data_IF_120280078317
#
_entry.id   IF_120280078317
#
_cell.length_a   1.000
_cell.length_b   1.000
_cell.length_c   1.000
_cell.angle_alpha   90.00
_cell.angle_beta   90.00
_cell.angle_gamma   90.00
#
_symmetry.space_group_name_H-M   'P 1'
#
loop_
_entity.id
_entity.type
_entity.pdbx_description
1 polymer ?
#
# COMPACT_ATOMS: atom_id res chain seq x y z
N UNK A 1 42.30 7.98 5.79
CA UNK A 1 42.22 7.80 7.17
C UNK A 1 40.80 7.48 7.64
N UNK A 2 40.49 6.14 8.06
CA UNK A 2 39.00 6.65 8.75
C UNK A 2 39.31 7.56 10.06
N UNK A 3 37.78 8.50 9.71
CA UNK A 3 37.68 9.80 10.32
C UNK A 3 36.14 9.95 10.97
N UNK A 4 36.04 10.02 12.39
CA UNK A 4 34.62 9.95 13.02
C UNK A 4 34.87 11.25 12.86
N UNK A 5 33.88 11.79 13.15
CA UNK A 5 33.19 13.46 12.81
C UNK A 5 33.01 13.51 14.58
N UNK A 6 33.19 14.31 15.28
CA UNK A 6 33.55 14.39 16.73
C UNK A 6 31.74 14.99 16.91
N UNK A 7 31.47 15.74 16.28
CA UNK A 7 29.85 16.49 16.83
C UNK A 7 29.11 15.43 16.38
N UNK A 8 28.75 14.71 14.93
CA UNK A 8 27.81 13.96 14.18
C UNK A 8 27.83 12.51 14.58
N UNK A 9 29.28 11.97 15.33
CA UNK A 9 29.65 10.59 15.45
C UNK A 9 29.85 9.61 13.97
N UNK A 10 29.51 10.83 13.17
CA UNK A 10 29.77 9.75 12.03
C UNK A 10 30.88 9.14 11.36
N UNK A 11 30.88 7.94 10.94
CA UNK A 11 32.73 7.25 11.06
C UNK A 11 32.91 7.14 9.48
N UNK A 12 33.33 8.19 8.49
CA UNK A 12 33.88 8.01 7.17
C UNK A 12 35.42 7.05 7.09
N UNK A 13 34.72 5.83 6.55
CA UNK A 13 35.86 5.06 6.33
C UNK A 13 36.73 5.15 5.32
N UNK A 14 38.03 4.96 5.17
CA UNK A 14 39.27 5.70 4.45
C UNK A 14 39.22 4.65 2.75
N UNK A 15 38.71 5.60 2.01
CA UNK A 15 38.42 5.11 0.79
C UNK A 15 39.59 5.20 -0.22
N UNK A 16 40.88 4.45 -0.76
CA UNK A 16 41.42 4.14 -1.14
C UNK A 16 41.67 5.19 -2.87
N UNK A 17 40.58 5.47 -3.58
CA UNK A 17 40.10 6.06 -4.31
C UNK A 17 38.81 7.40 -4.15
N UNK A 18 39.12 8.23 -4.30
CA UNK A 18 37.53 9.16 -3.95
C UNK A 18 36.37 8.45 -4.91
N UNK A 19 36.66 8.22 -6.52
CA UNK A 19 35.98 8.01 -7.39
C UNK A 19 35.07 6.58 -7.31
N UNK A 20 35.96 5.85 -6.03
CA UNK A 20 35.53 4.35 -6.55
C UNK A 20 34.78 4.00 -4.65
N UNK A 21 33.29 3.77 -5.09
CA UNK A 21 32.66 3.30 -3.86
C UNK A 21 33.34 2.33 -2.94
N UNK A 22 32.42 2.13 -1.72
CA UNK A 22 32.87 1.11 -0.65
C UNK A 22 32.77 -0.20 -1.37
N UNK A 23 33.51 -1.38 -1.73
CA UNK A 23 33.19 -2.40 -2.06
C UNK A 23 34.14 -3.57 -0.98
N UNK A 24 33.25 -5.11 -1.18
CA UNK A 24 34.19 -5.86 -0.33
C UNK A 24 34.36 -7.05 -1.98
N UNK A 25 36.13 -7.18 -1.72
CA UNK A 25 36.87 -7.96 -2.45
C UNK A 25 36.42 -9.61 -2.78
N UNK A 26 35.44 -10.30 -1.91
CA UNK A 26 35.37 -11.19 -2.35
C UNK A 26 33.51 -11.33 -2.61
N UNK A 27 33.07 -10.29 -2.16
CA UNK A 27 31.82 -10.09 -3.48
C UNK A 27 31.70 -9.44 -4.33
N UNK A 28 32.30 -8.52 -4.52
CA UNK A 28 32.52 -8.48 -5.95
C UNK A 28 33.35 -9.20 -6.94
N UNK A 29 33.80 -10.26 -6.64
CA UNK A 29 34.66 -11.44 -7.54
C UNK A 29 33.17 -12.48 -8.01
N UNK A 30 32.83 -12.54 -6.60
CA UNK A 30 31.41 -13.73 -6.91
C UNK A 30 30.42 -13.17 -7.80
N UNK A 31 29.96 -11.93 -6.86
CA UNK A 31 28.39 -11.22 -7.76
C UNK A 31 29.04 -10.75 -8.94
N UNK A 32 30.04 -10.23 -9.51
CA UNK A 32 30.30 -9.42 -10.49
C UNK A 32 29.87 -8.24 -10.98
N UNK A 33 29.01 -7.77 -10.00
CA UNK A 33 27.87 -6.40 -9.89
C UNK A 33 28.78 -5.85 -9.39
N UNK A 34 28.33 -4.14 -9.84
CA UNK A 34 28.99 -3.18 -9.20
C UNK A 34 28.07 -2.95 -7.30
N UNK A 35 29.17 -2.83 -6.41
CA UNK A 35 28.62 -2.42 -5.40
C UNK A 35 29.21 -1.81 -4.54
N UNK A 36 27.65 -0.56 -3.55
CA UNK A 36 28.17 0.11 -2.83
C UNK A 36 28.03 0.03 -1.64
N UNK A 37 29.16 0.06 -0.47
CA UNK A 37 28.77 -0.97 1.30
C UNK A 37 28.79 -0.05 1.75
N UNK A 38 27.83 0.63 2.27
CA UNK A 38 27.78 1.32 3.54
C UNK A 38 27.60 0.50 4.67
N UNK A 39 28.19 1.23 5.82
CA UNK A 39 27.78 0.96 7.48
C UNK A 39 26.47 2.04 7.68
N UNK A 40 26.07 0.95 8.43
CA UNK A 40 24.89 1.75 8.88
C UNK A 40 24.77 1.79 10.23
N UNK A 41 24.36 3.20 10.80
CA UNK A 41 24.62 3.33 12.42
C UNK A 41 23.25 3.58 13.10
N UNK A 42 22.77 3.01 14.68
CA UNK A 42 21.89 3.63 15.09
C UNK A 42 21.25 5.28 15.12
N UNK A 43 20.42 5.36 14.51
CA UNK A 43 20.21 7.18 15.03
C UNK A 43 19.37 7.44 13.54
N UNK A 44 19.03 8.50 13.05
CA UNK A 44 18.74 8.95 11.90
C UNK A 44 18.51 8.84 10.33
N UNK A 45 20.19 8.55 10.07
CA UNK A 45 20.76 7.86 9.28
C UNK A 45 20.19 6.42 8.89
N UNK A 46 20.03 5.65 10.02
CA UNK A 46 19.16 4.24 9.74
C UNK A 46 18.04 4.10 9.28
N UNK A 47 17.14 5.20 9.56
CA UNK A 47 15.88 6.25 9.73
C UNK A 47 15.43 6.05 8.09
N UNK A 48 16.43 6.75 7.86
CA UNK A 48 16.93 7.29 6.45
C UNK A 48 16.66 6.44 5.43
N UNK A 49 17.81 5.49 5.77
CA UNK A 49 18.38 4.80 4.54
C UNK A 49 17.49 3.36 4.48
N UNK A 50 16.68 3.32 5.89
CA UNK A 50 15.92 1.89 5.65
C UNK A 50 14.52 2.62 4.82
N UNK A 51 14.26 3.84 4.74
CA UNK A 51 12.98 4.01 3.61
C UNK A 51 13.41 3.93 2.03
N UNK A 52 14.81 4.53 2.16
CA UNK A 52 15.33 4.71 0.91
C UNK A 52 15.29 2.99 0.50
N UNK A 53 15.57 2.02 1.24
CA UNK A 53 16.07 0.57 0.31
C UNK A 53 14.50 -0.11 0.05
N UNK A 54 13.95 0.46 1.25
CA UNK A 54 12.32 0.31 0.90
C UNK A 54 11.80 1.04 0.01
N UNK A 55 11.54 1.51 -0.72
CA UNK A 55 11.30 2.88 -1.57
C UNK A 55 11.69 2.10 -2.90
N UNK A 56 13.02 1.70 -2.63
CA UNK A 56 14.12 1.48 -4.08
C UNK A 56 13.65 0.08 -4.32
N UNK A 57 13.56 -0.75 -3.45
CA UNK A 57 13.33 -2.64 -4.04
C UNK A 57 11.46 -2.18 -4.42
N UNK A 58 10.84 -1.53 -3.48
CA UNK A 58 9.10 -1.42 -4.24
C UNK A 58 9.05 -1.04 -5.57
N UNK A 59 10.18 -0.14 -5.94
CA UNK A 59 9.53 0.84 -7.41
C UNK A 59 9.17 0.22 -8.08
N UNK A 60 8.22 0.68 -9.19
CA UNK A 60 7.27 0.41 -9.86
C UNK A 60 8.47 0.34 -11.40
N UNK A 61 8.39 -0.62 -12.11
CA UNK A 61 9.64 -0.66 -13.04
C UNK A 61 8.76 -0.60 -14.13
N UNK A 62 8.48 0.84 -14.54
CA UNK A 62 8.01 1.53 -15.74
C UNK A 62 9.02 2.84 -15.88
N UNK A 63 10.22 2.57 -17.10
CA UNK A 63 10.49 3.51 -17.60
C UNK A 63 10.39 4.07 -18.72
N UNK A 64 9.83 6.05 -18.36
CA UNK A 64 9.23 6.87 -19.42
C UNK A 64 9.35 6.27 -21.18
N UNK A 65 10.65 5.64 -21.35
CA UNK A 65 11.57 5.44 -22.64
C UNK A 65 10.49 4.34 -23.07
N UNK A 66 10.12 3.36 -22.51
CA UNK A 66 9.75 2.33 -22.46
C UNK A 66 8.08 2.44 -22.97
N UNK A 67 7.49 3.34 -21.90
CA UNK A 67 6.05 4.43 -22.10
C UNK A 67 6.31 4.93 -24.08
N UNK A 68 7.06 5.50 -24.48
CA UNK A 68 7.23 6.05 -25.47
C UNK A 68 7.39 4.93 -26.76
N UNK A 69 8.13 4.13 -26.51
CA UNK A 69 8.66 3.01 -27.42
C UNK A 69 7.04 2.29 -28.13
N UNK A 70 6.37 2.16 -26.60
CA UNK A 70 4.75 1.34 -27.07
C UNK A 70 3.65 2.28 -27.78
N UNK A 71 3.75 3.47 -27.10
CA UNK A 71 2.56 4.37 -27.38
C UNK A 71 3.35 4.65 -29.35
N UNK A 72 4.54 4.84 -29.76
CA UNK A 72 4.54 5.06 -31.16
C UNK A 72 4.42 3.46 -31.46
N UNK A 73 4.78 2.59 -31.11
CA UNK A 73 4.39 1.35 -32.21
C UNK A 73 2.74 1.68 -31.95
N UNK A 74 1.60 2.12 -31.11
CA UNK A 74 0.48 1.97 -31.02
C UNK A 74 -0.53 3.13 -31.90
N UNK A 75 0.57 3.87 -32.40
CA UNK A 75 0.18 5.31 -33.03
C UNK A 75 0.62 4.69 -34.36
N UNK A 76 1.33 3.35 -34.76
CA UNK A 76 1.67 3.10 -36.11
C UNK A 76 0.35 3.32 -37.22
N UNK A 77 1.17 2.99 -38.58
CA UNK A 77 -0.02 3.62 -39.82
C UNK A 77 -1.00 2.49 -39.40
N UNK A 78 -2.27 2.76 -39.06
CA UNK A 78 -3.58 1.87 -39.78
C UNK A 78 -4.08 2.13 -40.72
N UNK A 79 -4.27 2.44 -41.84
CA UNK A 79 -4.58 2.88 -42.97
C UNK A 79 -6.16 2.44 -43.18
N UNK A 80 -6.75 2.51 -42.30
CA UNK A 80 -8.39 1.41 -42.49
C UNK A 80 -8.80 3.16 -42.18
N UNK A 81 -9.33 4.19 -42.78
CA UNK A 81 -9.61 5.28 -43.09
C UNK A 81 -11.18 5.04 -43.00
N UNK A 82 -11.98 4.40 -42.27
CA UNK A 82 -13.67 4.69 -42.21
C UNK A 82 -13.85 6.44 -42.55
N UNK A 83 -13.97 6.87 -43.44
CA UNK A 83 -14.18 8.37 -44.08
C UNK A 83 -15.63 9.09 -42.70
N UNK A 84 -16.27 7.98 -42.56
CA UNK A 84 -17.54 8.44 -41.79
C UNK A 84 -17.23 8.47 -39.99
N UNK A 85 -15.77 8.78 -39.54
CA UNK A 85 -16.15 8.96 -37.89
C UNK A 85 -15.85 10.49 -37.60
N UNK A 86 -16.04 11.01 -36.52
CA UNK A 86 -15.54 11.93 -35.80
C UNK A 86 -14.35 12.38 -35.57
N UNK A 87 -13.74 13.24 -35.31
CA UNK A 87 -12.38 13.51 -35.05
C UNK A 87 -11.89 13.19 -33.67
N UNK A 88 -12.91 13.53 -32.57
CA UNK A 88 -13.53 13.33 -31.51
C UNK A 88 -13.12 11.32 -31.00
N UNK A 89 -13.62 10.51 -31.87
CA UNK A 89 -13.51 9.30 -31.75
C UNK A 89 -12.27 8.92 -31.93
N UNK A 90 -11.88 8.77 -33.23
CA UNK A 90 -10.65 8.75 -33.45
C UNK A 90 -9.42 9.01 -32.33
N UNK A 91 -9.41 10.42 -32.40
CA UNK A 91 -8.47 10.53 -30.72
C UNK A 91 -8.72 9.49 -29.93
N UNK A 92 -9.75 9.54 -29.09
CA UNK A 92 -10.31 8.35 -28.09
C UNK A 92 -9.96 7.07 -28.16
N UNK A 93 -9.85 6.58 -29.44
CA UNK A 93 -9.61 5.48 -29.68
C UNK A 93 -8.57 5.21 -30.01
N UNK A 94 -7.15 5.88 -30.11
CA UNK A 94 -5.90 6.45 -30.63
C UNK A 94 -5.64 6.23 -29.01
N UNK A 95 -6.05 7.16 -28.09
CA UNK A 95 -5.36 6.88 -26.94
C UNK A 95 -5.53 5.70 -26.32
N UNK A 96 -6.88 4.84 -26.67
CA UNK A 96 -7.10 3.45 -25.78
C UNK A 96 -6.31 2.62 -26.30
N UNK A 97 -5.90 2.73 -27.68
CA UNK A 97 -5.44 1.73 -27.94
C UNK A 97 -3.75 1.66 -27.65
N UNK A 98 -3.10 3.48 -27.33
CA UNK A 98 -1.62 3.71 -26.53
C UNK A 98 -1.92 2.84 -25.41
N UNK A 99 -3.27 3.25 -24.54
CA UNK A 99 -3.13 2.54 -23.28
C UNK A 99 -3.24 1.01 -22.94
N UNK A 100 -3.99 0.55 -23.81
CA UNK A 100 -4.24 -1.09 -24.25
C UNK A 100 -2.82 -1.62 -24.16
N UNK A 101 -2.17 -1.01 -25.62
CA UNK A 101 -0.66 -1.04 -25.88
C UNK A 101 0.78 -1.13 -25.12
N UNK A 102 0.63 -0.05 -23.91
CA UNK A 102 1.00 -0.09 -22.60
C UNK A 102 0.75 -1.07 -21.70
N UNK A 103 -0.59 -1.45 -21.76
CA UNK A 103 -1.25 -2.14 -20.35
C UNK A 103 -0.73 -4.08 -20.32
N UNK A 104 -0.46 -3.96 -22.01
CA UNK A 104 -0.60 -5.17 -22.14
C UNK A 104 1.00 -6.24 -22.89
N UNK A 105 1.89 -4.80 -23.25
CA UNK A 105 3.08 -4.99 -23.54
C UNK A 105 4.23 -4.90 -22.04
N UNK A 106 4.64 -5.61 -21.72
CA UNK A 106 5.46 -5.12 -20.61
C UNK A 106 7.20 -5.52 -20.67
N UNK A 107 8.41 -4.78 -20.72
CA UNK A 107 9.58 -5.34 -20.81
C UNK A 107 10.09 -6.14 -19.40
N UNK A 108 10.52 -7.22 -19.92
CA UNK A 108 10.95 -8.24 -18.37
C UNK A 108 12.11 -8.55 -18.98
N UNK A 109 12.90 -8.07 -17.79
CA UNK A 109 14.66 -8.69 -17.74
C UNK A 109 14.63 -9.72 -18.42
N UNK A 110 15.81 -10.23 -19.10
CA UNK A 110 16.19 -11.39 -19.16
C UNK A 110 16.50 -12.35 -18.50
N UNK A 111 16.47 -12.32 -17.23
CA UNK A 111 16.95 -12.89 -16.16
C UNK A 111 15.62 -13.41 -15.71
N UNK A 112 14.81 -12.36 -15.72
CA UNK A 112 13.01 -12.88 -14.63
C UNK A 112 12.36 -13.67 -16.19
N UNK A 113 12.73 -14.01 -17.49
CA UNK A 113 12.51 -14.50 -18.28
C UNK A 113 13.00 -16.16 -17.93
N UNK A 114 14.01 -16.04 -18.10
CA UNK A 114 15.23 -17.12 -17.72
C UNK A 114 14.58 -17.55 -16.67
N UNK A 115 14.25 -17.16 -15.40
CA UNK A 115 13.92 -17.75 -14.19
C UNK A 115 12.55 -18.63 -14.25
N UNK A 116 11.51 -18.14 -15.23
CA UNK A 116 10.56 -18.33 -15.34
C UNK A 116 10.47 -19.87 -15.86
N UNK A 117 11.07 -19.70 -17.25
CA UNK A 117 10.97 -20.42 -18.00
C UNK A 117 11.62 -21.90 -17.91
N UNK A 118 12.35 -21.81 -16.65
CA UNK A 118 13.41 -23.00 -16.16
C UNK A 118 12.42 -23.25 -14.59
N UNK A 119 11.22 -22.72 -14.21
CA UNK A 119 10.75 -22.88 -13.18
C UNK A 119 11.38 -22.84 -11.88
N UNK A 120 12.06 -22.01 -11.70
CA UNK A 120 12.37 -21.38 -10.68
C UNK A 120 12.03 -20.78 -9.39
N UNK A 121 10.34 -20.20 -9.88
CA UNK A 121 9.71 -19.64 -9.16
C UNK A 121 10.40 -17.56 -9.47
N UNK A 122 9.43 -16.96 -9.16
CA UNK A 122 9.70 -15.60 -9.46
C UNK A 122 9.79 -14.80 -8.19
N UNK A 123 9.47 -15.68 -6.81
CA UNK A 123 9.47 -15.30 -5.24
C UNK A 123 10.01 -15.79 -3.90
N UNK A 124 10.56 -15.20 -3.30
CA UNK A 124 10.59 -15.72 -1.95
C UNK A 124 9.88 -15.32 -1.10
N UNK A 125 8.64 -15.91 0.14
CA UNK A 125 8.14 -15.28 0.93
C UNK A 125 8.42 -16.07 2.31
N UNK A 126 8.72 -15.06 3.46
CA UNK A 126 9.10 -15.82 4.70
C UNK A 126 7.63 -16.13 5.46
N UNK A 127 6.23 -15.18 5.04
CA UNK A 127 5.37 -15.20 5.52
C UNK A 127 3.96 -15.24 4.58
N UNK A 128 2.53 -15.50 4.97
CA UNK A 128 1.56 -15.14 3.60
C UNK A 128 0.96 -14.11 4.03
N UNK A 129 0.42 -13.50 3.27
CA UNK A 129 -0.17 -12.54 3.19
C UNK A 129 -1.78 -12.52 2.99
N UNK A 130 -2.25 -11.12 3.55
CA UNK A 130 -3.69 -11.15 3.03
C UNK A 130 -4.03 -9.71 3.47
N UNK A 131 -5.14 -9.36 1.89
CA UNK A 131 -5.80 -7.87 2.05
C UNK A 131 -6.71 -7.27 3.00
N UNK A 132 -6.30 -6.16 3.46
CA UNK A 132 -7.79 -5.67 4.25
C UNK A 132 -7.46 -4.49 2.78
N UNK A 133 -8.78 -4.11 2.68
CA UNK A 133 -9.64 -2.61 2.25
C UNK A 133 -9.56 -1.81 2.74
N UNK A 134 -8.65 -0.93 3.89
CA UNK A 134 -9.41 -0.34 4.75
C UNK A 134 -10.27 0.97 4.39
N UNK A 135 -10.01 1.50 3.59
CA UNK A 135 -10.39 3.09 2.95
C UNK A 135 -12.09 2.49 3.05
N UNK A 136 -12.30 1.55 2.79
CA UNK A 136 -13.57 1.03 2.30
C UNK A 136 -14.74 0.98 3.74
N UNK A 137 -13.79 0.14 4.54
CA UNK A 137 -14.33 0.10 6.21
C UNK A 137 -14.33 1.16 6.78
N UNK A 138 -13.80 2.09 6.78
CA UNK A 138 -13.22 3.30 7.44
C UNK A 138 -14.63 4.47 7.00
N UNK A 139 -14.85 4.39 5.76
CA UNK A 139 -16.24 4.99 4.85
C UNK A 139 -17.18 4.59 5.63
N UNK A 140 -17.25 3.34 5.21
CA UNK A 140 -18.97 2.65 6.20
C UNK A 140 -18.70 2.94 7.35
N UNK A 141 -18.14 3.29 7.93
CA UNK A 141 -18.16 3.87 9.86
C UNK A 141 -18.37 5.23 10.12
N UNK A 142 -17.45 5.83 9.16
CA UNK A 142 -17.98 6.96 8.67
C UNK A 142 -19.58 7.33 8.85
N UNK A 143 -19.83 6.83 7.42
CA UNK A 143 -21.12 6.98 7.16
C UNK A 143 -22.54 6.39 8.51
N UNK A 144 -22.07 5.98 9.23
CA UNK A 144 -23.05 5.06 10.45
C UNK A 144 -22.61 5.95 11.22
N UNK A 145 -21.55 6.57 11.41
CA UNK A 145 -21.40 7.32 12.42
C UNK A 145 -22.51 8.52 12.05
N UNK A 146 -22.29 8.98 11.11
CA UNK A 146 -22.89 10.49 10.42
C UNK A 146 -24.49 10.50 10.48
N UNK A 147 -24.93 9.02 9.93
CA UNK A 147 -26.68 9.07 9.95
C UNK A 147 -26.92 8.81 11.40
N UNK A 148 -25.91 8.10 12.41
CA UNK A 148 -26.70 8.22 13.67
C UNK A 148 -26.60 9.78 14.01
N UNK A 149 -25.65 10.42 14.01
CA UNK A 149 -25.78 12.03 14.74
C UNK A 149 -27.18 12.62 13.95
N UNK A 150 -27.16 12.51 12.22
CA UNK A 150 -28.16 13.01 11.58
C UNK A 150 -29.55 12.65 12.59
N UNK A 151 -29.62 11.50 13.28
CA UNK A 151 -31.27 10.80 13.62
C UNK A 151 -31.16 11.78 14.99
N UNK A 152 -29.99 11.22 15.86
CA UNK A 152 -29.96 12.51 16.99
C UNK A 152 -30.54 13.63 16.50
N UNK A 153 -30.20 14.51 16.05
CA UNK A 153 -30.26 15.95 15.53
C UNK A 153 -31.88 15.95 15.15
N UNK A 154 -31.93 15.26 14.23
CA UNK A 154 -33.77 15.36 13.62
C UNK A 154 -34.48 14.91 15.05
N UNK A 155 -34.09 14.25 15.60
CA UNK A 155 -35.32 13.89 17.12
C UNK A 155 -34.99 14.90 17.70
N UNK A 156 -34.09 15.74 17.92
CA UNK A 156 -33.88 16.96 18.80
C UNK A 156 -34.01 18.46 18.57
N UNK A 157 -34.81 18.63 17.60
CA UNK A 157 -34.89 20.28 16.85
C UNK A 157 -36.55 21.14 17.16
N UNK A 158 -36.58 21.37 18.24
CA UNK A 158 -37.35 22.78 18.76
C UNK A 158 -36.15 23.75 18.61
N UNK A 159 -36.02 24.49 17.61
CA UNK A 159 -35.12 25.91 17.85
C UNK A 159 -33.90 26.00 17.34
N UNK A 160 -33.52 26.66 16.71
CA UNK A 160 -32.23 26.27 15.70
C UNK A 160 -30.97 27.37 16.60
N UNK A 161 -29.62 26.73 16.49
CA UNK A 161 -28.42 28.10 16.02
C UNK A 161 -28.06 27.24 14.79
N UNK A 162 -27.39 27.50 14.51
CA UNK A 162 -26.57 27.15 13.13
C UNK A 162 -25.20 28.21 13.80
N UNK A 163 -24.48 27.06 13.95
CA UNK A 163 -23.31 27.22 14.35
C UNK A 163 -22.33 25.80 12.89
N UNK A 164 -22.14 27.19 11.90
CA UNK A 164 -20.79 26.63 11.12
C UNK A 164 -19.66 26.14 11.39
N UNK A 165 -19.46 25.40 11.85
CA UNK A 165 -18.41 25.20 11.87
C UNK A 165 -17.39 24.00 10.89
N UNK A 166 -16.83 24.88 9.52
CA UNK A 166 -15.77 24.39 9.00
C UNK A 166 -14.53 23.90 8.86
N UNK A 167 -14.69 22.69 9.29
CA UNK A 167 -13.18 22.12 9.16
C UNK A 167 -13.50 20.13 8.61
N UNK A 168 -13.52 19.66 7.38
CA UNK A 168 -13.45 18.51 7.23
C UNK A 168 -13.23 18.94 5.45
N UNK A 169 -12.29 19.37 4.82
CA UNK A 169 -11.94 19.75 3.51
C UNK A 169 -10.69 19.70 3.70
N UNK A 170 -10.15 18.57 3.67
CA UNK A 170 -8.52 17.74 3.12
C UNK A 170 -9.18 16.96 1.92
N UNK A 171 -8.50 18.21 1.05
CA UNK A 171 -8.61 17.42 -0.25
C UNK A 171 -7.61 16.60 -0.53
N UNK A 172 -8.21 15.40 -0.16
CA UNK A 172 -7.49 14.39 -0.70
C UNK A 172 -7.84 14.44 -2.01
N UNK A 173 -7.11 14.52 -3.01
CA UNK A 173 -7.66 14.01 -4.31
C UNK A 173 -7.92 12.81 -5.26
N UNK A 174 -8.06 11.66 -4.36
CA UNK A 174 -8.27 10.37 -4.25
C UNK A 174 -9.45 10.64 -3.53
N UNK A 175 -9.86 11.31 -2.72
CA UNK A 175 -11.73 11.18 -2.13
C UNK A 175 -13.03 11.32 -3.19
N UNK A 176 -12.56 11.89 -3.95
CA UNK A 176 -13.65 12.21 -5.23
C UNK A 176 -13.87 11.26 -6.38
N UNK A 177 -13.37 9.74 -6.06
CA UNK A 177 -13.18 9.00 -6.65
C UNK A 177 -14.87 8.10 -6.74
N UNK A 178 -15.90 8.31 -7.52
CA UNK A 178 -16.89 7.93 -7.32
C UNK A 178 -17.16 6.31 -7.23
N UNK A 179 -16.06 5.38 -8.15
CA UNK A 179 -16.27 4.45 -7.81
C UNK A 179 -15.60 3.42 -6.46
N UNK A 180 -14.73 4.41 -5.64
CA UNK A 180 -14.52 4.27 -4.19
C UNK A 180 -15.56 4.31 -2.88
N UNK A 181 -16.75 5.06 -3.59
CA UNK A 181 -18.12 4.91 -2.95
C UNK A 181 -18.87 4.00 -2.66
N UNK A 182 -18.89 2.76 -3.54
CA UNK A 182 -19.30 1.65 -3.38
C UNK A 182 -18.71 0.25 -2.05
N UNK A 183 -19.72 0.07 -1.25
CA UNK A 183 -18.96 -1.49 -0.63
C UNK A 183 -18.03 -2.58 -1.75
N UNK A 184 -16.86 -2.60 -0.91
CA UNK A 184 -15.78 -3.44 -1.30
C UNK A 184 -16.42 -4.99 -1.21
N UNK A 185 -16.99 -5.82 -2.50
CA UNK A 185 -16.82 -6.82 -2.78
C UNK A 185 -15.90 -7.47 -3.60
N UNK A 186 -15.31 -8.32 -2.75
CA UNK A 186 -14.16 -9.53 -3.66
C UNK A 186 -15.17 -10.34 -4.24
N UNK A 187 -14.62 -11.33 -5.26
CA UNK A 187 -15.20 -12.24 -5.62
C UNK A 187 -13.94 -13.30 -5.52
N UNK A 188 -14.41 -14.36 -4.95
CA UNK A 188 -13.62 -15.74 -4.71
C UNK A 188 -14.48 -16.83 -5.82
N UNK A 189 -13.54 -17.63 -6.34
CA UNK A 189 -14.11 -19.07 -6.59
C UNK A 189 -14.69 -19.98 -5.60
N UNK A 190 -15.24 -20.80 -5.41
CA UNK A 190 -15.78 -21.23 -4.75
C UNK A 190 -15.17 -22.74 -4.65
N UNK A 191 -14.95 -23.17 -3.79
CA UNK A 191 -14.28 -24.54 -4.01
C UNK A 191 -14.62 -25.71 -4.83
N UNK A 192 -15.78 -25.55 -5.49
CA UNK A 192 -16.47 -26.82 -6.38
C UNK A 192 -16.01 -26.08 -7.43
N UNK A 193 -15.34 -24.50 -8.15
CA UNK A 193 -14.84 -24.28 -9.20
C UNK A 193 -15.94 -23.87 -10.47
N UNK A 194 -17.28 -23.81 -10.02
CA UNK A 194 -18.24 -23.68 -11.06
C UNK A 194 -19.17 -22.32 -10.21
N UNK A 195 -18.78 -21.81 -9.16
CA UNK A 195 -19.61 -20.86 -8.00
C UNK A 195 -18.48 -19.17 -8.21
N UNK A 196 -18.88 -18.55 -8.35
CA UNK A 196 -18.63 -17.21 -7.78
C UNK A 196 -18.99 -16.90 -6.78
N UNK A 197 -18.27 -16.53 -5.82
CA UNK A 197 -18.90 -15.82 -4.54
C UNK A 197 -18.42 -14.50 -3.97
N UNK A 198 -19.64 -13.98 -3.82
CA UNK A 198 -18.87 -12.44 -3.22
C UNK A 198 -18.71 -12.17 -2.03
N UNK A 199 -17.74 -11.78 -1.44
CA UNK A 199 -16.93 -11.81 0.08
C UNK A 199 -16.51 -10.28 0.18
N UNK A 200 -17.03 -10.33 1.58
CA UNK A 200 -16.98 -9.06 2.36
C UNK A 200 -16.26 -9.24 3.94
N UNK A 201 -14.79 -8.75 4.02
CA UNK A 201 -14.47 -8.47 4.64
C UNK A 201 -14.88 -7.77 5.90
N UNK A 202 -15.67 -6.62 5.64
CA UNK A 202 -16.52 -6.50 6.86
C UNK A 202 -17.37 -6.68 7.26
N UNK A 203 -18.27 -7.75 6.39
CA UNK A 203 -19.63 -8.51 7.22
C UNK A 203 -19.18 -9.37 7.75
N UNK A 204 -18.24 -10.32 7.55
CA UNK A 204 -17.13 -11.71 7.95
C UNK A 204 -17.11 -11.33 9.24
N UNK A 205 -16.47 -10.06 9.34
CA UNK A 205 -15.43 -9.48 10.98
C UNK A 205 -16.87 -9.23 11.88
N UNK A 206 -17.73 -8.25 11.17
CA UNK A 206 -18.85 -7.95 11.99
C UNK A 206 -19.82 -9.11 12.32
N UNK A 207 -20.26 -9.80 12.00
CA UNK A 207 -20.74 -11.07 11.87
C UNK A 207 -20.46 -12.46 12.23
N UNK A 208 -18.76 -12.25 12.38
CA UNK A 208 -17.61 -13.26 13.64
C UNK A 208 -18.33 -13.57 14.72
N UNK A 209 -18.26 -15.04 14.87
CA UNK A 209 -18.58 -16.10 16.28
C UNK A 209 -18.61 -15.13 17.25
N UNK A 210 -19.56 -15.19 18.38
CA UNK A 210 -19.26 -14.45 19.86
C UNK A 210 -18.00 -14.84 20.68
N UNK A 211 -17.66 -16.05 20.06
CA UNK A 211 -16.60 -16.17 20.48
C UNK A 211 -14.78 -15.76 20.36
N UNK A 212 -15.24 -14.82 18.76
CA UNK A 212 -13.95 -13.73 18.46
C UNK A 212 -14.33 -12.40 18.88
N UNK A 213 -15.12 -12.14 19.72
CA UNK A 213 -15.89 -10.75 19.92
C UNK A 213 -14.63 -10.03 20.82
N UNK A 214 -13.88 -10.52 21.37
CA UNK A 214 -12.59 -9.65 21.69
C UNK A 214 -11.49 -9.35 21.04
N UNK A 215 -11.35 -10.32 19.94
CA UNK A 215 -10.47 -10.11 18.36
C UNK A 215 -10.36 -8.76 17.88
N UNK A 216 -9.09 -8.01 17.61
CA UNK A 216 -9.26 -6.82 16.76
C UNK A 216 -9.53 -7.40 15.30
N UNK A 217 -9.65 -6.21 14.30
CA UNK A 217 -9.86 -6.89 13.32
C UNK A 217 -8.35 -7.06 12.31
N UNK A 218 -6.95 -6.51 12.73
CA UNK A 218 -6.33 -6.79 12.44
C UNK A 218 -5.91 -8.20 12.81
N UNK A 219 -5.98 -8.39 14.12
CA UNK A 219 -5.40 -9.94 14.34
C UNK A 219 -6.58 -10.87 13.74
N UNK A 220 -8.29 -10.47 13.65
CA UNK A 220 -8.85 -11.27 12.85
C UNK A 220 -8.13 -12.21 11.61
N UNK A 221 -8.08 -10.96 10.49
CA UNK A 221 -7.34 -11.30 9.25
C UNK A 221 -5.70 -12.34 9.68
N UNK A 222 -5.23 -11.43 10.69
CA UNK A 222 -3.60 -12.36 10.84
C UNK A 222 -4.03 -13.89 11.03
N UNK A 223 -5.15 -14.00 11.80
CA UNK A 223 -5.32 -15.79 12.38
C UNK A 223 -6.40 -16.07 11.95
N UNK A 224 -7.77 -15.86 11.16
CA UNK A 224 -8.40 -16.46 10.90
C UNK A 224 -9.16 -16.36 9.46
N UNK A 225 -9.41 -16.77 8.67
CA UNK A 225 -10.14 -17.34 7.00
C UNK A 225 -11.53 -17.49 6.70
N UNK A 226 -12.05 -17.65 6.50
CA UNK A 226 -13.53 -17.59 5.98
C UNK A 226 -12.96 -18.41 4.76
N UNK A 227 -14.04 -19.78 4.71
CA UNK A 227 -13.90 -21.31 4.18
C UNK A 227 -15.30 -21.56 4.30
N UNK A 228 -15.79 -22.09 2.88
CA UNK A 228 -17.05 -23.11 2.69
C UNK A 228 -16.72 -24.34 3.63
N UNK A 229 -18.18 -24.90 4.44
CA UNK A 229 -17.77 -25.38 5.31
C UNK A 229 -18.79 -26.86 4.88
N UNK A 230 -17.40 -27.64 4.65
CA UNK A 230 -17.44 -29.48 4.30
C UNK A 230 -18.80 -30.10 5.55
N UNK A 231 -19.69 -30.93 4.89
CA UNK A 231 -20.36 -31.03 6.46
C UNK A 231 -19.32 -31.77 6.97
N UNK A 232 -18.41 -32.52 7.06
CA UNK A 232 -17.20 -33.18 8.13
C UNK A 232 -16.91 -31.49 9.03
N UNK A 233 -16.86 -30.03 8.77
CA UNK A 233 -16.51 -29.24 9.12
C UNK A 233 -17.56 -28.89 9.84
N UNK A 234 -19.09 -29.01 9.56
CA UNK A 234 -20.33 -28.52 10.42
C UNK A 234 -20.28 -29.87 11.66
N UNK A 235 -20.07 -30.93 11.45
CA UNK A 235 -19.96 -32.17 12.27
C UNK A 235 -19.20 -31.85 13.03
N UNK A 236 -17.67 -31.05 13.05
CA UNK A 236 -16.79 -31.08 14.22
C UNK A 236 -17.00 -29.50 15.16
N UNK A 237 -18.44 -28.69 14.38
CA UNK A 237 -18.76 -27.37 15.37
C UNK A 237 -19.32 -28.04 16.13
N UNK A 238 -20.82 -28.20 15.98
CA UNK A 238 -21.53 -28.78 16.15
C UNK A 238 -21.74 -29.94 17.36
N UNK A 239 -20.24 -31.20 17.43
CA UNK A 239 -20.19 -31.78 18.20
C UNK A 239 -18.77 -31.55 18.77
N UNK A 240 -18.32 -30.41 19.61
CA UNK A 240 -17.20 -29.96 19.76
C UNK A 240 -16.72 -31.59 20.68
N UNK A 241 -15.25 -32.29 20.33
CA UNK A 241 -15.42 -33.66 21.31
C UNK A 241 -14.87 -33.26 22.73
N UNK A 242 -15.58 -33.04 23.31
CA UNK A 242 -15.63 -33.18 25.21
C UNK A 242 -14.79 -33.89 25.65
N UNK A 243 -13.69 -34.60 24.80
CA UNK A 243 -12.99 -35.38 26.01
C UNK A 243 -11.49 -34.32 26.04
N UNK A 244 -11.65 -33.98 26.89
CA UNK A 244 -10.38 -33.15 27.25
C UNK A 244 -9.45 -34.73 28.25
N UNK A 245 -10.24 -35.21 28.73
CA UNK A 245 -9.74 -36.42 29.86
C UNK A 245 -9.28 -37.66 29.12
N UNK A 246 -9.46 -37.67 27.76
CA UNK A 246 -9.35 -39.24 27.44
C UNK A 246 -7.96 -39.51 25.86
N UNK A 247 -6.65 -38.71 27.12
CA UNK A 247 -5.07 -38.85 26.42
C UNK A 247 -4.73 -40.45 25.70
N UNK A 248 -5.73 -40.67 24.82
CA UNK A 248 -5.37 -41.63 23.91
C UNK A 248 -4.54 -41.16 22.65
N UNK A 249 -3.18 -40.39 22.87
CA UNK A 249 -2.52 -39.41 21.67
C UNK A 249 -2.69 -40.03 20.27
N UNK A 250 -4.01 -40.14 19.58
CA UNK A 250 -4.26 -40.48 18.10
C UNK A 250 -3.01 -39.64 17.62
N UNK A 251 -2.37 -40.95 16.63
CA UNK A 251 -1.27 -40.28 16.09
C UNK A 251 -1.81 -39.31 14.78
N UNK A 252 -1.72 -38.10 14.48
CA UNK A 252 -2.32 -36.94 13.90
C UNK A 252 -2.33 -35.90 13.69
N UNK A 253 -1.76 -34.19 13.18
CA UNK A 253 -2.11 -32.90 13.15
C UNK A 253 -3.32 -32.57 13.70
N UNK A 254 -2.96 -31.87 14.89
CA UNK A 254 -4.34 -31.57 15.73
C UNK A 254 -5.48 -30.86 14.91
N UNK A 255 -6.63 -30.64 15.25
CA UNK A 255 -7.49 -30.23 14.49
C UNK A 255 -7.55 -28.59 14.60
N UNK A 256 -7.87 -28.21 12.80
CA UNK A 256 -7.89 -26.47 13.15
C UNK A 256 -9.21 -26.60 13.83
N UNK A 257 -8.79 -24.83 14.74
CA UNK A 257 -10.20 -24.45 15.44
C UNK A 257 -11.07 -23.61 14.37
N UNK A 258 -12.16 -23.80 14.65
CA UNK A 258 -13.31 -23.52 13.68
C UNK A 258 -14.44 -22.93 14.09
N UNK A 259 -15.01 -22.20 13.65
CA UNK A 259 -16.40 -21.34 14.18
C UNK A 259 -17.18 -20.84 13.37
N UNK A 260 -18.59 -20.69 13.62
CA UNK A 260 -19.70 -20.40 12.65
C UNK A 260 -19.72 -19.16 12.94
N UNK A 261 -20.17 -18.55 11.32
CA UNK A 261 -20.50 -16.84 11.48
C UNK A 261 -21.92 -17.15 12.31
N UNK A 262 -22.62 -15.33 12.32
CA UNK A 262 -24.06 -15.28 13.11
C UNK A 262 -24.94 -15.66 12.31
N UNK A 263 -26.46 -15.97 12.63
CA UNK A 263 -27.54 -16.31 11.51
C UNK A 263 -27.63 -15.23 10.60
N UNK A 264 -27.33 -13.91 11.20
CA UNK A 264 -27.53 -12.58 10.18
C UNK A 264 -26.56 -12.63 8.87
N UNK A 265 -25.48 -13.13 8.96
CA UNK A 265 -24.17 -13.51 7.76
C UNK A 265 -24.68 -13.60 7.14
N UNK A 266 -25.12 -13.07 5.29
CA UNK A 266 -25.45 -13.87 4.29
C UNK A 266 -24.95 -14.95 3.17
N UNK A 267 -23.94 -15.57 4.57
CA UNK A 267 -23.13 -16.65 4.01
C UNK A 267 -23.24 -17.65 5.27
N UNK A 268 -23.85 -17.64 6.42
CA UNK A 268 -24.07 -18.18 7.81
C UNK A 268 -24.30 -19.67 7.81
N UNK A 269 -24.52 -20.41 6.48
CA UNK A 269 -25.15 -21.74 6.21
C UNK A 269 -24.18 -22.18 5.65
N UNK A 270 -23.61 -21.75 4.84
CA UNK A 270 -22.24 -21.68 3.72
C UNK A 270 -20.65 -22.03 4.04
N UNK A 271 -20.49 -21.01 4.77
CA UNK A 271 -19.22 -20.43 5.28
C UNK A 271 -18.85 -20.42 6.48
N UNK A 272 -17.98 -20.52 6.94
CA UNK A 272 -17.36 -20.13 8.23
C UNK A 272 -16.05 -19.56 8.70
N UNK A 273 -15.26 -19.59 9.87
CA UNK A 273 -14.27 -19.40 10.29
C UNK A 273 -13.33 -20.18 10.52
N UNK A 274 -11.94 -20.26 10.00
CA UNK A 274 -11.34 -21.58 10.70
C UNK A 274 -9.54 -20.67 10.55
N UNK A 275 -9.11 -20.89 11.52
CA UNK A 275 -8.05 -20.35 12.19
C UNK A 275 -6.48 -20.86 11.40
N UNK A 276 -5.52 -19.64 11.27
CA UNK A 276 -4.58 -20.51 10.24
C UNK A 276 -3.49 -21.31 11.30
N UNK A 277 -2.54 -21.88 10.39
CA UNK A 277 -1.73 -23.11 10.81
C UNK A 277 -0.48 -21.83 11.70
N UNK A 278 -0.38 -21.02 10.58
CA UNK A 278 0.80 -19.98 10.45
C UNK A 278 0.42 -18.30 10.65
N UNK A 279 0.12 -17.48 11.44
CA UNK A 279 -0.04 -16.36 10.94
C UNK A 279 0.00 -15.63 9.88
N UNK A 280 -0.76 -14.94 9.43
CA UNK A 280 -0.77 -14.25 7.99
C UNK A 280 -0.28 -12.83 8.25
N UNK A 281 0.28 -12.10 7.79
CA UNK A 281 0.82 -10.37 7.62
C UNK A 281 -0.33 -9.76 6.79
N UNK A 282 -1.07 -9.39 7.55
CA UNK A 282 -2.47 -8.16 6.58
C UNK A 282 -1.58 -6.91 6.21
N UNK A 283 -1.76 -6.88 4.76
CA UNK A 283 -1.88 -5.81 3.84
C UNK A 283 -2.50 -5.01 3.68
N UNK A 284 -2.31 -4.05 4.16
CA UNK A 284 -3.25 -2.92 4.11
C UNK A 284 -3.27 -2.05 2.52
N UNK A 285 -4.23 -2.19 1.67
CA UNK A 285 -4.51 -1.66 0.63
C UNK A 285 -5.59 -0.22 0.85
N UNK A 286 -4.79 0.49 -0.31
CA UNK A 286 -5.51 2.05 -0.23
C UNK A 286 -4.20 2.66 0.38
N UNK A 287 -5.11 3.97 0.52
CA UNK A 287 -4.12 5.56 1.02
C UNK A 287 -3.47 5.27 2.40
N UNK A 288 -1.96 5.18 2.15
CA UNK A 288 -1.37 5.17 3.53
C UNK A 288 -2.32 6.02 4.83
N UNK A 289 -2.28 5.20 5.74
CA UNK A 289 -2.52 4.99 7.63
C UNK A 289 -1.59 6.84 7.54
N UNK A 290 -2.23 7.88 7.74
CA UNK A 290 -1.57 9.37 7.87
C UNK A 290 -0.61 9.10 8.94
N UNK A 291 0.26 10.29 9.44
CA UNK A 291 1.01 10.25 10.40
C UNK A 291 -0.01 11.13 11.69
N UNK A 292 1.18 10.72 13.03
CA UNK A 292 -0.05 11.54 14.23
C UNK A 292 0.45 12.52 14.47
N UNK A 293 1.56 13.37 13.71
CA UNK A 293 1.86 14.76 13.99
C UNK A 293 1.31 16.18 13.80
N UNK A 294 0.06 15.56 12.83
CA UNK A 294 -0.60 17.32 12.35
C UNK A 294 -1.93 17.04 13.04
N UNK A 295 -2.85 17.97 13.16
CA UNK A 295 -3.61 18.12 13.52
C UNK A 295 -4.81 17.61 12.44
N UNK A 296 -4.83 17.86 11.37
CA UNK A 296 -5.46 18.21 10.35
C UNK A 296 -5.84 16.48 9.61
N UNK A 297 -4.44 15.70 10.08
CA UNK A 297 -4.57 14.31 9.87
C UNK A 297 -5.31 13.38 10.87
N UNK A 298 -4.88 13.83 12.53
CA UNK A 298 -5.44 13.47 13.55
C UNK A 298 -7.10 12.49 13.72
N UNK A 299 -7.45 13.19 12.97
CA UNK A 299 -8.94 12.44 13.37
C UNK A 299 -9.12 11.46 12.24
N UNK A 300 -8.52 11.29 10.89
CA UNK A 300 -8.39 10.21 10.12
C UNK A 300 -7.22 9.11 10.98
N UNK A 301 -6.38 9.75 11.30
CA UNK A 301 -5.40 8.70 11.81
C UNK A 301 -5.92 7.93 13.21
N UNK A 302 -6.83 8.12 13.54
CA UNK A 302 -7.39 8.13 14.94
C UNK A 302 -8.47 7.24 14.48
N UNK A 303 -9.34 7.48 13.42
CA UNK A 303 -10.21 6.51 12.97
C UNK A 303 -9.61 5.02 12.37
N UNK A 304 -8.55 4.93 11.64
CA UNK A 304 -8.14 4.16 11.24
C UNK A 304 -7.19 2.93 12.03
N UNK A 305 -6.82 3.75 13.25
CA UNK A 305 -6.04 2.87 14.21
C UNK A 305 -7.10 2.33 15.12
N UNK A 306 -8.04 2.92 15.11
CA UNK A 306 -10.01 2.15 16.36
C UNK A 306 -9.88 0.82 15.41
N UNK A 307 -10.16 1.50 13.72
CA UNK A 307 -10.49 0.60 12.86
C UNK A 307 -10.06 -1.01 12.95
N UNK A 308 -8.83 -0.84 12.97
CA UNK A 308 -7.53 -2.12 12.94
C UNK A 308 -7.76 -2.60 14.19
N UNK A 309 -7.42 -2.00 15.55
CA UNK A 309 -6.70 -2.50 16.44
C UNK A 309 -7.82 -2.75 17.93
N UNK A 310 -8.82 -2.04 17.87
CA UNK A 310 -9.82 -2.12 18.80
C UNK A 310 -11.13 -3.30 18.01
N UNK A 311 -11.59 -4.15 19.19
CA UNK A 311 -12.57 -5.42 18.64
C UNK A 311 -13.80 -4.11 18.61
N UNK A 312 -14.99 -4.43 17.43
CA UNK A 312 -15.97 -3.74 17.44
C UNK A 312 -16.89 -4.97 16.49
N UNK A 313 -18.13 -4.20 16.49
CA UNK A 313 -19.18 -4.68 15.48
C UNK A 313 -19.57 -4.02 15.18
N UNK A 314 -20.13 -2.34 15.95
CA UNK A 314 -21.49 -1.38 15.18
C UNK A 314 -20.11 -0.58 15.40
N UNK A 315 -20.28 0.55 14.55
CA UNK A 315 -19.66 2.04 15.20
C UNK A 315 -19.95 2.33 16.50
N UNK A 316 -20.60 2.36 17.17
CA UNK A 316 -20.75 2.73 18.29
C UNK A 316 -19.85 2.30 19.53
N UNK A 317 -19.44 0.76 18.89
CA UNK A 317 -18.10 -0.03 20.39
C UNK A 317 -17.02 0.96 20.13
N UNK A 318 -16.99 1.53 18.97
CA UNK A 318 -15.39 2.42 18.48
C UNK A 318 -16.09 3.80 19.06
N UNK A 319 -16.33 4.38 18.59
CA UNK A 319 -16.82 5.86 18.93
C UNK A 319 -18.21 6.72 18.94
N UNK A 320 -18.47 7.60 19.76
CA UNK A 320 -19.86 7.56 20.34
C UNK A 320 -20.08 8.76 19.71
N UNK A 321 -21.68 9.23 19.55
CA UNK A 321 -22.22 10.02 18.42
C UNK A 321 -21.22 11.36 18.77
N UNK A 322 -21.36 11.73 20.29
CA UNK A 322 -20.34 13.32 20.54
C UNK A 322 -18.77 13.35 20.62
N UNK A 323 -18.59 12.42 20.09
CA UNK A 323 -17.21 12.34 20.77
C UNK A 323 -16.36 12.48 19.14
N UNK A 324 -14.63 12.61 19.08
CA UNK A 324 -13.75 12.76 18.13
C UNK A 324 -13.33 11.15 17.91
N UNK A 325 -12.83 11.00 16.57
CA UNK A 325 -12.31 9.89 17.03
C UNK A 325 -11.14 9.65 17.68
N UNK A 326 -10.53 11.09 17.70
CA UNK A 326 -9.60 11.16 19.01
C UNK A 326 -9.63 10.62 19.99
N UNK A 327 -10.62 11.14 20.52
CA UNK A 327 -10.94 10.96 21.63
C UNK A 327 -11.53 9.83 21.68
N UNK A 328 -11.95 8.92 21.25
CA UNK A 328 -12.31 7.96 21.10
C UNK A 328 -11.15 6.69 21.64
N UNK A 329 -10.33 7.33 21.03
CA UNK A 329 -9.03 6.32 20.30
C UNK A 329 -8.06 6.27 21.56
N UNK A 330 -8.41 7.89 22.32
CA UNK A 330 -7.57 7.86 23.65
C UNK A 330 -8.17 7.51 24.69
N UNK A 331 -9.44 6.99 24.78
CA UNK A 331 -9.99 6.11 25.95
C UNK A 331 -10.27 4.97 25.85
N UNK A 332 -9.46 4.43 24.65
CA UNK A 332 -9.51 3.34 24.27
C UNK A 332 -7.83 2.22 24.41
N UNK A 333 -7.17 3.29 24.27
CA UNK A 333 -6.04 3.48 24.01
C UNK A 333 -5.11 1.66 25.05
N UNK A 334 -5.98 1.31 26.43
CA UNK A 334 -5.75 0.50 27.29
C UNK A 334 -6.04 -1.15 26.59
N UNK A 335 -6.89 -0.81 25.36
CA UNK A 335 -7.86 -2.08 25.26
C UNK A 335 -6.90 -2.79 23.92
N UNK A 336 -6.12 -1.80 23.61
CA UNK A 336 -5.04 -2.66 22.19
C UNK A 336 -3.80 -3.56 23.15
N UNK A 337 -3.60 -4.52 22.33
CA UNK A 337 -2.47 -5.67 22.82
C UNK A 337 -1.41 -5.25 22.81
N UNK A 338 -0.04 -5.52 23.30
CA UNK A 338 1.41 -5.15 23.29
C UNK A 338 1.95 -5.19 21.45
N UNK A 339 1.54 -6.24 21.14
CA UNK A 339 1.55 -6.47 20.00
C UNK A 339 0.91 -5.61 18.75
N UNK A 340 -0.13 -5.57 18.84
CA UNK A 340 -0.74 -4.21 18.22
C UNK A 340 -0.60 -2.71 18.64
N UNK A 341 0.36 -2.40 19.79
CA UNK A 341 1.01 -1.30 20.06
C UNK A 341 2.30 -1.44 19.59
N UNK A 342 2.79 -2.12 19.20
CA UNK A 342 4.46 -2.20 18.26
C UNK A 342 4.23 -2.01 16.94
N UNK A 343 3.19 -2.33 16.44
CA UNK A 343 2.66 -2.57 15.18
C UNK A 343 2.33 -0.77 14.64
N UNK A 344 1.64 -0.59 15.58
CA UNK A 344 1.17 1.04 15.78
C UNK A 344 2.27 2.02 15.81
N UNK A 345 3.46 1.98 16.44
CA UNK A 345 4.58 2.52 16.76
C UNK A 345 5.18 2.29 15.20
N UNK A 346 5.10 1.01 14.63
CA UNK A 346 6.18 0.56 13.43
C UNK A 346 5.46 1.56 12.15
N UNK A 347 4.20 1.87 12.47
CA UNK A 347 3.05 2.81 11.48
C UNK A 347 3.93 4.50 11.26
N UNK A 348 3.94 4.95 12.40
CA UNK A 348 4.57 6.18 12.85
C UNK A 348 5.90 6.21 12.72
N UNK A 349 6.60 5.12 13.29
CA UNK A 349 7.97 5.20 12.52
C UNK A 349 8.66 4.74 10.72
N UNK A 350 7.59 4.26 10.30
CA UNK A 350 7.89 4.53 8.54
C UNK A 350 7.67 6.14 8.21
N UNK A 351 7.07 7.08 9.15
CA UNK A 351 6.41 8.12 8.62
C UNK A 351 7.83 9.30 9.64
N UNK A 352 8.13 8.78 10.21
CA UNK A 352 9.57 9.18 10.74
C UNK A 352 10.71 8.94 10.02
N UNK A 353 10.82 8.00 9.33
CA UNK A 353 12.04 7.26 8.74
C UNK A 353 12.17 8.39 7.45
N UNK A 354 10.76 8.62 6.63
CA UNK A 354 10.51 9.08 5.45
C UNK A 354 10.78 10.71 5.92
N UNK A 355 10.38 11.38 7.10
CA UNK A 355 10.46 12.75 7.00
C UNK A 355 12.47 13.00 7.42
N UNK A 356 13.12 11.76 8.15
CA UNK A 356 14.21 12.16 8.51
C UNK A 356 15.37 11.91 7.15
N UNK A 357 14.63 11.11 6.34
CA UNK A 357 15.37 10.76 4.95
C UNK A 357 15.11 11.74 4.16
N UNK A 358 13.85 13.06 3.80
CA UNK A 358 13.70 14.05 3.14
C UNK A 358 14.29 15.56 3.87
N UNK A 359 14.72 15.61 5.27
CA UNK A 359 16.56 16.31 5.96
C UNK A 359 17.10 16.27 5.39
N UNK A 360 17.67 15.08 5.24
CA UNK A 360 19.18 14.55 4.91
C UNK A 360 19.21 14.96 3.38
N UNK A 361 18.18 14.65 2.80
CA UNK A 361 18.61 15.17 1.11
C UNK A 361 18.65 16.87 0.88
N UNK A 362 17.75 17.44 2.00
CA UNK A 362 17.87 18.76 2.23
C UNK A 362 19.15 19.21 2.23
N UNK A 363 19.90 18.31 3.51
CA UNK A 363 20.94 18.85 3.53
C UNK A 363 22.16 18.69 2.77
N UNK A 364 21.73 17.65 1.80
CA UNK A 364 22.86 17.85 1.05
C UNK A 364 22.70 18.45 -0.53
N UNK A 365 21.12 18.85 -1.02
CA UNK A 365 21.35 19.67 -1.39
C UNK A 365 22.19 21.07 -1.16
N UNK A 366 21.74 21.31 0.14
CA UNK A 366 21.99 23.07 0.42
C UNK A 366 23.30 22.91 0.53
N UNK A 367 24.51 21.86 1.22
CA UNK A 367 25.70 21.46 1.05
C UNK A 367 26.41 21.78 -0.60
N UNK A 368 25.45 21.50 -1.41
CA UNK A 368 26.01 21.46 -3.13
C UNK A 368 25.61 22.78 -3.53
N UNK A 369 24.98 23.58 -3.01
CA UNK A 369 24.58 25.08 -3.35
C UNK A 369 25.64 25.95 -2.51
N UNK A 370 26.51 25.12 -1.81
CA UNK A 370 26.98 26.90 -0.93
C UNK A 370 28.56 26.35 -0.90
N UNK A 371 29.11 25.23 -1.92
CA UNK A 371 30.93 25.43 -2.07
C UNK A 371 30.72 26.01 -3.43
N UNK A 372 30.93 26.78 -3.88
CA UNK A 372 32.03 27.00 -5.15
C UNK A 372 33.37 26.66 -6.32
N UNK A 373 33.89 26.02 -5.27
CA UNK A 373 35.34 25.37 -4.64
C UNK A 373 35.57 24.29 -4.26
N UNK A 374 35.77 23.12 -4.83
CA UNK A 374 36.56 21.66 -4.93
C UNK A 374 35.04 20.72 -4.63
N UNK A 375 35.10 20.22 -5.67
CA UNK A 375 34.99 18.62 -6.40
C UNK A 375 33.76 17.92 -6.18
N UNK A 376 32.76 17.45 -6.70
CA UNK A 376 31.39 17.00 -6.08
C UNK A 376 31.38 15.57 -5.74
N UNK A 377 30.43 15.79 -4.51
CA UNK A 377 29.61 14.72 -4.29
C UNK A 377 30.09 13.03 -4.07
N UNK A 378 29.37 12.54 -2.78
CA UNK A 378 29.29 10.70 -2.75
C UNK A 378 28.14 10.30 -3.46
N UNK A 379 27.69 11.00 -4.50
CA UNK A 379 27.32 10.04 -5.42
C UNK A 379 27.31 10.22 -6.81
N UNK A 380 27.84 8.63 -7.56
CA UNK A 380 28.21 8.92 -8.83
C UNK A 380 26.90 9.28 -10.01
N UNK A 381 27.68 9.67 -10.86
CA UNK A 381 26.72 10.34 -12.28
C UNK A 381 25.28 9.12 -13.05
N UNK A 382 25.33 7.71 -12.08
CA UNK A 382 25.04 6.74 -12.78
C UNK A 382 23.33 6.25 -12.41
N UNK A 383 23.10 7.48 -10.65
CA UNK A 383 21.91 7.96 -10.19
C UNK A 383 21.54 9.04 -11.00
N UNK A 384 20.45 9.12 -12.09
CA UNK A 384 19.19 10.05 -11.92
C UNK A 384 19.05 9.82 -10.68
N UNK A 385 19.39 10.96 -10.05
CA UNK A 385 18.30 11.73 -8.90
C UNK A 385 16.62 11.86 -10.00
N UNK A 386 16.60 11.30 -10.03
CA UNK A 386 14.50 11.76 -10.78
C UNK A 386 14.52 11.98 -9.17
N UNK A 387 14.62 13.34 -8.73
CA UNK A 387 13.48 14.12 -8.23
C UNK A 387 12.65 14.37 -9.36
N UNK A 388 11.31 14.61 -9.26
CA UNK A 388 10.41 15.15 -9.44
C UNK A 388 10.87 16.84 -9.31
N UNK A 389 11.84 17.91 -9.41
CA UNK A 389 11.87 18.51 -9.70
C UNK A 389 12.49 18.35 -11.32
N UNK A 390 11.47 18.48 -11.92
CA UNK A 390 11.18 18.88 -13.56
C UNK A 390 11.61 19.95 -13.07
N UNK A 391 12.22 20.74 -13.60
CA UNK A 391 11.84 22.38 -14.48
C UNK A 391 13.36 23.11 -14.74
N UNK A 392 14.49 22.43 -14.67
CA UNK A 392 15.72 22.84 -15.33
C UNK A 392 16.70 22.25 -16.35
N UNK A 393 16.20 20.86 -16.48
CA UNK A 393 17.63 20.24 -17.95
C UNK A 393 16.89 19.63 -18.90
N UNK A 394 15.38 19.67 -18.96
CA UNK A 394 14.46 19.42 -19.80
C UNK A 394 14.50 20.29 -21.41
N UNK A 395 14.66 21.78 -21.19
CA UNK A 395 14.73 23.03 -21.97
C UNK A 395 15.61 22.61 -23.67
N UNK A 396 16.81 22.16 -23.11
CA UNK A 396 17.47 22.20 -24.59
C UNK A 396 16.96 20.47 -25.15
N UNK A 397 16.49 19.36 -24.56
CA UNK A 397 16.14 18.21 -25.15
C UNK A 397 14.93 18.36 -26.04
N UNK A 398 13.67 18.81 -24.95
CA UNK A 398 12.42 19.70 -25.42
C UNK A 398 12.32 20.57 -26.54
N UNK A 399 13.15 21.46 -26.76
CA UNK A 399 13.36 22.46 -27.81
C UNK A 399 14.03 21.36 -29.03
N UNK A 400 14.66 20.36 -28.96
CA UNK A 400 15.11 19.68 -29.77
C UNK A 400 13.59 18.71 -30.59
N UNK A 401 12.79 18.39 -29.36
CA UNK A 401 11.60 17.26 -29.61
C UNK A 401 10.80 18.19 -29.79
N UNK A 402 10.41 19.60 -29.77
CA UNK A 402 9.75 20.14 -30.41
C UNK A 402 10.11 21.00 -31.64
N UNK A 403 11.27 21.17 -31.89
CA UNK A 403 11.79 21.25 -33.07
C UNK A 403 11.21 20.00 -34.27
N UNK A 404 11.41 18.68 -33.37
CA UNK A 404 11.52 17.60 -34.06
C UNK A 404 9.37 17.68 -34.50
N UNK A 405 8.84 18.09 -33.83
CA UNK A 405 7.08 18.42 -33.82
C UNK A 405 6.87 19.08 -34.91
N UNK A 406 7.04 20.45 -34.80
CA UNK A 406 7.17 21.08 -35.60
C UNK A 406 8.18 20.62 -36.98
N UNK A 407 8.76 19.94 -37.23
CA UNK A 407 9.14 19.53 -38.41
C UNK A 407 8.18 18.36 -39.19
N UNK A 408 7.19 17.77 -38.13
CA UNK A 408 6.03 17.05 -38.42
C UNK A 408 4.97 17.82 -38.98
N UNK A 409 4.88 19.10 -38.05
CA UNK A 409 3.53 19.93 -38.65
C UNK A 409 3.77 20.71 -40.00
N UNK A 410 5.32 20.25 -40.70
CA UNK A 410 5.71 21.41 -41.57
C UNK A 410 5.71 20.32 -42.88
N UNK A 411 5.60 19.25 -42.79
CA UNK A 411 5.55 18.27 -43.46
C UNK A 411 3.94 17.75 -44.31
N UNK A 412 2.65 18.49 -43.10
CA UNK A 412 2.07 18.65 -43.63
C UNK A 412 1.56 19.38 -44.02
N UNK A 413 1.89 20.85 -44.85
CA UNK A 413 1.71 21.64 -45.16
C UNK A 413 1.95 21.90 -46.64
N UNK A 414 3.32 21.04 -46.77
CA UNK A 414 4.14 21.07 -48.52
C UNK A 414 3.25 20.18 -49.29
N UNK A 415 2.12 19.24 -49.14
CA UNK A 415 1.57 18.18 -49.65
C UNK A 415 -0.23 18.93 -49.96
N UNK A 416 0.04 20.11 -50.27
CA UNK A 416 -1.25 20.33 -50.78
C UNK A 416 -1.49 21.01 -52.06
#
# INVERSE_FOLDING_TARGET
>A
MTIIDPESGEIRMRRSHPMINNFNQCIICVCRCNMDIKFIWSGTDAKALVYYCTDYITKTNLSFHDTFSLVQKAVGPNDNINITENSIDKARKLVLRCYDSLASQQELSGVQVSTYLMDYGDHYTSHGFANIFLIAIERYLQNELDQNKAALSASSTSTQVANTNPIDIVEDEEEDNVAAMAEHFSIEQSTDEQKLVLVNLRIDYQFRSPALESVCLYEFVSHFHRRSFTDKDRHSVDHPSTNTDDVRAVPGRPPQERYTFMTEHPQASTHGIIKHLKPVVPVLVGPQIPRKDREETQERYSRALATLFIPWRAVKDLCDINQSWYEALSSRQESISTESQQIIENIQLLHECKKDRDAYLQQVIANVQTSDQIDPRPFPRNMRIDSDDEDDKDLDQNETYLNFLDSLSDNNASSA
#
